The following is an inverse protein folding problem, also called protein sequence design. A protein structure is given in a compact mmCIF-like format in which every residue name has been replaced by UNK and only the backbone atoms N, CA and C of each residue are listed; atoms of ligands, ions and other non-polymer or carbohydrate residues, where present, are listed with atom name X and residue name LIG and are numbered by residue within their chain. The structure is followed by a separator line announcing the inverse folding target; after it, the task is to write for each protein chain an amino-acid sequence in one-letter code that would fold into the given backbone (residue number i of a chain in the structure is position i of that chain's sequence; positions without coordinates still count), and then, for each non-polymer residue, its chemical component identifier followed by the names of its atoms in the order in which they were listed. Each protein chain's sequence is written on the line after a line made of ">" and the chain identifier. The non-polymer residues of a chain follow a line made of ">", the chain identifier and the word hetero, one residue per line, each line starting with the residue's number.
data_IF_174225532514
#
_entry.id   IF_174225532514
#
_cell.length_a   1.000
_cell.length_b   1.000
_cell.length_c   1.000
_cell.angle_alpha   90.00
_cell.angle_beta   90.00
_cell.angle_gamma   90.00
#
_symmetry.space_group_name_H-M   'P 1'
#
loop_
_entity.id
_entity.type
_entity.pdbx_description
1 polymer ?
#
# COMPACT_ATOMS: atom_id res chain seq x y z
N UNK A 1 5.95 -5.09 -6.87
CA UNK A 1 7.10 -4.97 -6.30
C UNK A 1 7.38 -5.43 -5.40
N UNK A 2 6.82 -5.78 -4.15
CA UNK A 2 6.92 -7.13 -2.92
C UNK A 2 7.95 -8.15 -3.67
N UNK A 3 7.98 -9.16 -4.91
CA UNK A 3 8.51 -10.01 -5.07
C UNK A 3 9.85 -9.57 -5.31
N UNK A 4 10.67 -8.53 -6.06
CA UNK A 4 11.89 -8.34 -5.70
C UNK A 4 12.35 -7.86 -4.15
N UNK A 5 11.35 -7.23 -3.24
CA UNK A 5 11.98 -6.69 -1.49
C UNK A 5 11.79 -7.84 -1.02
N UNK A 6 10.71 -8.98 -0.93
CA UNK A 6 10.28 -10.33 -0.11
C UNK A 6 10.78 -11.36 -0.69
N UNK A 7 10.21 -11.98 -2.19
CA UNK A 7 10.04 -12.74 -2.48
C UNK A 7 11.46 -13.78 -2.90
N UNK A 8 12.70 -12.64 -3.52
CA UNK A 8 14.33 -13.14 -3.57
C UNK A 8 14.20 -13.36 -5.01
N UNK A 9 13.35 -12.49 -6.04
CA UNK A 9 13.56 -13.07 -7.54
C UNK A 9 14.33 -11.57 -8.25
N UNK A 10 15.26 -11.30 -7.46
CA UNK A 10 16.93 -10.31 -7.58
C UNK A 10 16.86 -9.28 -6.70
N UNK A 11 18.30 -8.60 -6.67
CA UNK A 11 18.35 -7.93 -5.99
C UNK A 11 18.32 -6.42 -6.59
N UNK A 12 17.49 -5.74 -6.41
CA UNK A 12 17.21 -4.20 -6.50
C UNK A 12 17.88 -3.50 -5.98
N UNK A 13 18.88 -2.62 -7.25
CA UNK A 13 20.25 -1.73 -6.33
C UNK A 13 19.81 -0.30 -5.86
N UNK A 14 20.31 0.11 -4.87
CA UNK A 14 19.75 1.17 -4.78
C UNK A 14 19.07 2.45 -5.02
N UNK A 15 19.64 2.73 -6.67
CA UNK A 15 19.55 3.81 -8.09
C UNK A 15 18.00 3.57 -8.14
N UNK A 16 17.69 1.98 -7.93
CA UNK A 16 16.37 1.26 -8.73
C UNK A 16 15.46 1.44 -7.61
N UNK A 17 15.83 0.97 -6.74
CA UNK A 17 14.41 1.61 -5.00
C UNK A 17 14.36 2.88 -5.29
N UNK A 18 15.30 3.93 -5.48
CA UNK A 18 15.09 5.40 -4.74
C UNK A 18 14.19 5.62 -5.98
N UNK A 19 14.69 5.44 -7.56
CA UNK A 19 13.87 5.69 -8.37
C UNK A 19 11.95 4.91 -8.50
N UNK A 20 11.66 3.75 -8.49
CA UNK A 20 10.67 3.51 -7.49
C UNK A 20 10.01 4.11 -6.54
N UNK A 21 10.85 4.68 -5.61
CA UNK A 21 9.77 5.55 -4.64
C UNK A 21 9.87 6.66 -5.34
N UNK A 22 10.52 7.45 -5.60
CA UNK A 22 10.03 8.44 -6.58
C UNK A 22 9.22 8.67 -7.33
N UNK A 23 9.12 7.02 -8.33
CA UNK A 23 8.08 6.92 -9.39
C UNK A 23 6.56 6.97 -8.83
N UNK A 24 6.79 6.34 -7.86
CA UNK A 24 5.09 5.88 -6.78
C UNK A 24 4.83 7.78 -5.98
N UNK A 25 5.96 8.54 -5.62
CA UNK A 25 5.27 9.44 -5.61
C UNK A 25 4.53 10.47 -6.35
N UNK A 26 5.24 10.09 -7.48
CA UNK A 26 4.70 11.16 -8.41
C UNK A 26 3.22 10.54 -9.66
N UNK A 27 3.10 8.97 -9.25
CA UNK A 27 1.86 8.71 -9.35
C UNK A 27 0.83 8.90 -8.79
N UNK A 28 0.95 8.92 -7.43
CA UNK A 28 0.27 9.26 -6.21
C UNK A 28 -0.02 10.99 -6.20
N UNK A 29 1.10 12.05 -6.63
CA UNK A 29 1.53 13.56 -6.92
C UNK A 29 0.01 13.69 -8.27
N UNK A 30 0.61 12.64 -9.21
CA UNK A 30 -0.91 12.74 -10.19
C UNK A 30 -2.30 12.82 -9.84
N UNK A 31 -2.45 11.70 -9.25
CA UNK A 31 -3.87 11.25 -8.63
C UNK A 31 -4.45 12.27 -7.50
N UNK A 32 -3.43 12.94 -6.94
CA UNK A 32 -4.20 13.84 -5.86
C UNK A 32 -4.31 15.19 -6.48
N UNK A 33 -3.31 15.75 -7.67
CA UNK A 33 -3.28 17.09 -7.47
C UNK A 33 -2.68 17.32 -9.32
N UNK A 34 -3.18 16.32 -10.22
CA UNK A 34 -2.57 16.78 -11.68
C UNK A 34 -3.60 16.10 -12.34
N UNK A 35 -4.57 15.56 -12.15
CA UNK A 35 -5.66 14.79 -12.71
C UNK A 35 -6.91 15.83 -12.56
N UNK A 36 -7.88 16.01 -13.58
CA UNK A 36 -9.16 16.99 -13.03
C UNK A 36 -9.95 16.93 -12.06
N UNK A 37 -10.09 15.69 -11.82
CA UNK A 37 -10.42 15.19 -10.34
C UNK A 37 -9.60 14.63 -9.43
N UNK A 38 -9.66 14.99 -7.73
CA UNK A 38 -9.15 13.92 -6.89
C UNK A 38 -9.27 12.91 -6.59
N UNK A 39 -8.39 11.81 -6.83
CA UNK A 39 -8.44 10.23 -7.26
C UNK A 39 -7.77 9.86 -5.73
N UNK A 40 -8.32 9.47 -4.94
CA UNK A 40 -8.01 8.31 -3.83
C UNK A 40 -7.57 7.14 -4.15
N UNK A 41 -6.73 6.52 -4.03
CA UNK A 41 -6.27 4.86 -4.07
C UNK A 41 -6.89 3.77 -3.84
N UNK A 42 -6.80 3.97 -1.76
CA UNK A 42 -7.11 3.32 -0.77
C UNK A 42 -6.47 2.33 -0.58
N UNK A 43 -5.65 1.81 -1.71
CA UNK A 43 -4.93 0.49 -1.27
C UNK A 43 -3.50 0.25 -2.18
N UNK A 44 -2.89 1.08 -1.31
CA UNK A 44 -1.31 1.09 -1.89
C UNK A 44 -0.58 0.52 -0.88
N UNK A 45 -0.21 -0.38 -1.90
CA UNK A 45 1.22 -1.06 -0.59
C UNK A 45 1.74 -1.93 -2.33
N UNK A 46 3.21 -2.64 -1.80
CA UNK A 46 4.09 -2.79 -3.04
C UNK A 46 3.91 -4.12 -3.78
N UNK A 47 2.63 -4.38 -3.00
CA UNK A 47 2.29 -5.70 -4.21
C UNK A 47 1.37 -4.97 -5.36
N UNK A 48 1.06 -3.92 -5.40
CA UNK A 48 -0.01 -3.14 -6.10
C UNK A 48 1.32 -1.91 -7.26
N UNK A 49 2.35 -1.79 -6.66
CA UNK A 49 2.99 -1.13 -7.11
C UNK A 49 3.92 -2.20 -8.38
N UNK A 50 3.40 -2.10 -9.39
CA UNK A 50 4.08 -3.03 -10.90
C UNK A 50 5.67 -1.69 -11.08
N UNK A 51 6.34 -3.27 -12.03
CA UNK A 51 7.61 -2.44 -12.21
C UNK A 51 7.63 -2.91 -13.68
N UNK A 52 7.81 -1.88 -14.98
CA UNK A 52 8.08 -2.50 -16.30
C UNK A 52 9.44 -2.45 -16.59
N UNK A 53 9.99 -3.18 -17.45
CA UNK A 53 10.81 -3.74 -18.51
C UNK A 53 12.12 -2.75 -18.16
N UNK A 54 12.39 -1.54 -17.51
CA UNK A 54 12.99 -0.79 -17.32
C UNK A 54 13.12 -0.06 -15.42
N UNK A 55 12.36 -1.02 -15.05
CA UNK A 55 12.00 -1.14 -13.66
C UNK A 55 11.40 -0.02 -13.22
N UNK A 56 10.61 0.70 -14.40
CA UNK A 56 10.50 1.97 -13.52
C UNK A 56 8.89 1.51 -12.86
N UNK A 57 7.80 2.77 -11.65
CA UNK A 57 6.80 2.06 -11.19
C UNK A 57 5.96 2.48 -11.88
N UNK A 58 5.25 1.53 -11.69
CA UNK A 58 3.51 1.50 -11.95
C UNK A 58 2.53 1.55 -11.32
N UNK A 59 1.67 2.21 -10.19
CA UNK A 59 0.63 1.98 -9.66
C UNK A 59 -0.56 1.65 -10.11
N UNK A 60 -0.91 0.60 -10.15
CA UNK A 60 -1.80 -0.30 -10.18
C UNK A 60 -2.96 -0.76 -9.01
N UNK A 61 -4.32 -1.58 -9.49
CA UNK A 61 -5.54 -2.09 -8.44
C UNK A 61 -6.18 -1.30 -7.96
N UNK A 62 -6.80 -0.28 -8.95
CA UNK A 62 -7.67 0.96 -8.41
C UNK A 62 -9.10 0.54 -7.92
N UNK A 63 -9.44 -0.79 -7.39
CA UNK A 63 -10.75 -1.75 -7.14
C UNK A 63 -11.07 -1.04 -5.77
N UNK A 64 -10.60 -0.24 -5.06
CA UNK A 64 -10.93 0.42 -3.79
C UNK A 64 -10.93 1.51 -4.39
N UNK A 65 -10.22 2.70 -5.33
CA UNK A 65 -10.16 4.11 -5.81
C UNK A 65 -11.27 5.10 -5.93
N UNK A 66 -11.60 5.90 -5.24
CA UNK A 66 -13.03 6.87 -5.27
C UNK A 66 -12.45 8.52 -5.70
N UNK A 67 -12.74 8.63 -6.18
CA UNK A 67 -13.16 10.36 -6.95
C UNK A 67 -13.41 10.92 -6.17
N UNK A 68 -13.04 12.43 -5.37
CA UNK A 68 -13.51 13.43 -4.95
C UNK A 68 -13.92 14.46 -5.34
N UNK A 69 -15.23 14.62 -5.31
CA UNK A 69 -15.65 15.84 -5.54
C UNK A 69 -15.46 17.27 -5.34
N UNK A 70 -15.28 18.33 -5.98
CA UNK A 70 -14.30 19.77 -5.38
C UNK A 70 -15.01 20.59 -4.07
N UNK A 71 -16.51 19.53 -3.94
CA UNK A 71 -16.86 20.42 -2.66
C UNK A 71 -17.59 19.71 -1.48
N UNK A 72 -17.65 18.48 -1.59
CA UNK A 72 -18.48 17.50 -0.66
C UNK A 72 -17.38 16.54 0.28
N UNK A 73 -17.32 16.84 1.74
CA UNK A 73 -16.31 15.77 2.12
C UNK A 73 -17.18 14.12 1.99
N UNK A 74 -16.39 13.50 1.65
CA UNK A 74 -16.39 12.19 1.32
C UNK A 74 -17.21 11.54 2.49
N UNK A 75 -18.88 11.09 2.21
CA UNK A 75 -19.65 10.05 2.90
C UNK A 75 -18.74 9.26 3.45
N UNK A 76 -19.19 8.79 4.47
CA UNK A 76 -18.26 7.88 5.26
C UNK A 76 -17.88 6.45 4.33
N UNK A 77 -16.89 6.28 3.58
CA UNK A 77 -16.53 5.66 2.75
C UNK A 77 -15.98 4.26 3.53
N UNK A 78 -16.67 3.30 4.10
CA UNK A 78 -15.93 1.91 4.22
C UNK A 78 -15.32 1.60 4.36
N UNK A 79 -14.43 1.10 5.73
CA UNK A 79 -13.27 0.78 6.24
C UNK A 79 -12.51 -0.39 4.74
N UNK A 80 -11.71 -0.35 4.69
CA UNK A 80 -11.53 -0.90 3.45
C UNK A 80 -9.57 -0.21 2.97
N UNK A 81 -9.06 -1.26 2.68
CA UNK A 81 -7.28 -1.38 2.20
C UNK A 81 -6.80 -2.73 3.11
N UNK A 82 -5.59 -2.49 2.68
CA UNK A 82 -4.76 -3.71 3.16
C UNK A 82 -4.27 -3.64 4.36
N UNK A 83 -4.33 -4.47 5.65
CA UNK A 83 -3.87 -4.04 6.94
C UNK A 83 -2.30 -4.31 6.74
N UNK A 84 -1.53 -3.37 7.74
CA UNK A 84 -0.08 -2.99 8.11
C UNK A 84 -0.09 -1.35 6.88
N UNK A 85 -0.65 -0.98 5.87
CA UNK A 85 -0.99 0.45 5.11
C UNK A 85 -1.89 1.10 5.53
N UNK A 86 -2.99 0.72 6.71
CA UNK A 86 -4.10 1.35 6.93
C UNK A 86 -3.82 2.16 7.99
N UNK A 87 -3.73 3.78 8.00
CA UNK A 87 -3.63 4.12 8.62
C UNK A 87 -4.20 4.31 9.96
N UNK A 88 -4.12 4.70 11.13
CA UNK A 88 -4.25 4.59 12.48
C UNK A 88 -6.18 5.08 12.13
N UNK A 89 -6.39 6.57 11.58
CA UNK A 89 -7.76 6.72 11.60
C UNK A 89 -8.97 6.49 10.72
N UNK A 90 -8.33 5.07 9.74
CA UNK A 90 -9.01 4.55 9.37
C UNK A 90 -10.15 3.49 10.23
N UNK A 91 -9.75 3.24 11.32
CA UNK A 91 -10.61 2.35 12.11
C UNK A 91 -11.41 3.27 12.89
N UNK A 92 -11.60 4.63 13.10
CA UNK A 92 -11.82 6.04 14.37
C UNK A 92 -12.96 6.58 13.25
N UNK A 93 -12.35 7.01 11.76
CA UNK A 93 -13.17 7.83 11.34
C UNK A 93 -13.97 7.08 10.29
N UNK A 94 -13.45 6.11 9.38
CA UNK A 94 -13.99 5.57 7.63
C UNK A 94 -14.29 6.12 7.17
N UNK A 95 -13.13 7.31 7.16
CA UNK A 95 -13.06 8.07 5.80
C UNK A 95 -11.85 7.88 5.54
N UNK A 96 -11.81 7.84 3.94
CA UNK A 96 -10.73 7.90 3.19
C UNK A 96 -10.32 9.53 2.62
N UNK A 97 -8.88 9.51 2.62
CA UNK A 97 -8.31 11.14 2.32
C UNK A 97 -7.39 11.05 1.69
N UNK A 98 -6.66 11.99 1.13
CA UNK A 98 -5.36 12.48 1.08
C UNK A 98 -4.42 11.75 1.87
N UNK A 99 -4.61 11.98 2.33
CA UNK A 99 -3.61 12.11 3.96
C UNK A 99 -3.49 10.23 4.59
N UNK A 100 -4.83 9.90 4.00
CA UNK A 100 -4.66 8.56 4.10
C UNK A 100 -4.02 7.24 3.11
N UNK A 101 -3.76 8.20 1.89
CA UNK A 101 -2.76 7.41 0.90
C UNK A 101 -1.55 7.86 1.09
N UNK A 102 -1.53 9.29 1.52
CA UNK A 102 0.33 9.27 1.89
C UNK A 102 0.73 8.31 3.04
N UNK A 103 -0.24 8.27 4.26
CA UNK A 103 0.49 7.08 4.91
C UNK A 103 0.77 6.03 4.47
N UNK A 104 -0.02 5.09 3.51
CA UNK A 104 -0.24 4.24 2.56
C UNK A 104 1.50 4.06 1.79
N UNK A 105 1.13 5.59 1.41
CA UNK A 105 3.31 5.58 0.40
C UNK A 105 4.00 5.56 1.31
N UNK A 106 3.99 6.43 2.67
CA UNK A 106 4.86 6.14 3.69
C UNK A 106 5.71 4.77 4.03
N UNK A 107 4.72 4.03 4.09
CA UNK A 107 4.75 2.46 4.60
C UNK A 107 5.51 2.00 3.60
N UNK A 108 5.33 2.16 2.23
CA UNK A 108 5.79 1.27 1.03
C UNK A 108 7.61 1.75 0.73
N UNK A 109 7.40 3.22 0.94
CA UNK A 109 8.55 4.11 1.31
C UNK A 109 9.68 3.29 1.96
N UNK A 110 9.20 3.18 3.34
CA UNK A 110 9.88 2.12 4.46
C UNK A 110 10.02 0.66 3.73
N UNK A 111 9.29 0.23 3.00
CA UNK A 111 9.48 -0.96 2.74
C UNK A 111 10.70 -1.30 1.54
N UNK A 112 10.14 -0.25 0.74
CA UNK A 112 11.66 -0.07 -0.26
C UNK A 112 13.47 -0.03 0.29
N UNK A 113 13.02 1.18 1.60
CA UNK A 113 14.19 1.11 2.23
C UNK A 113 15.01 0.28 2.93
N UNK A 114 13.72 -0.44 3.53
CA UNK A 114 14.53 -1.38 4.78
C UNK A 114 14.26 -3.24 3.91
N UNK A 115 13.86 -3.20 2.70
CA UNK A 115 13.83 -4.73 2.45
C UNK A 115 12.69 -5.44 2.85
N UNK A 116 12.16 -4.66 4.25
CA UNK A 116 11.13 -5.48 5.07
C UNK A 116 10.01 -5.22 4.89
N UNK A 117 8.74 -6.50 5.10
CA UNK A 117 7.20 -6.14 4.83
C UNK A 117 6.91 -4.89 6.00
N UNK A 118 5.72 -4.10 5.52
CA UNK A 118 4.74 -3.22 6.65
C UNK A 118 4.74 -4.51 7.97
N UNK A 119 4.20 -5.82 8.04
CA UNK A 119 3.94 -6.39 9.19
C UNK A 119 5.03 -7.71 8.96
N UNK A 120 6.04 -8.05 9.69
CA UNK A 120 6.82 -8.96 10.00
C UNK A 120 6.58 -10.23 11.01
N UNK A 121 5.62 -11.49 10.55
CA UNK A 121 5.22 -11.79 11.64
C UNK A 121 6.10 -12.66 12.78
N UNK A 122 5.97 -13.04 13.80
CA UNK A 122 7.33 -13.58 14.95
C UNK A 122 6.60 -14.14 15.65
N UNK A 123 7.22 -15.20 16.14
CA UNK A 123 6.28 -16.11 17.64
C UNK A 123 5.82 -16.00 18.36
N UNK A 124 6.26 -14.86 18.86
CA UNK A 124 5.42 -13.95 20.24
C UNK A 124 4.27 -12.88 19.85
N UNK A 125 5.52 -11.81 18.87
CA UNK A 125 4.29 -10.74 19.19
C UNK A 125 4.90 -10.12 17.32
N UNK A 126 3.84 -9.51 16.62
CA UNK A 126 4.30 -8.88 15.03
C UNK A 126 5.19 -7.69 14.93
N UNK A 127 6.29 -7.67 14.38
CA UNK A 127 6.90 -6.46 14.38
C UNK A 127 6.79 -5.77 13.39
N UNK A 128 5.93 -4.21 13.39
CA UNK A 128 5.48 -3.60 12.58
C UNK A 128 6.82 -2.42 12.29
N UNK A 129 6.76 -2.24 10.94
CA UNK A 129 7.54 -1.57 10.27
C UNK A 129 7.58 -0.07 10.16
N UNK A 130 6.59 0.63 10.38
CA UNK A 130 6.89 1.76 11.35
C UNK A 130 7.20 2.17 12.20
N UNK A 131 7.10 1.36 13.12
CA UNK A 131 7.47 1.05 15.03
C UNK A 131 8.86 1.33 15.23
N UNK A 132 9.32 0.03 14.19
CA UNK A 132 10.95 0.22 14.29
C UNK A 132 11.70 0.61 13.67
N UNK A 133 11.39 1.34 12.76
CA UNK A 133 11.89 2.11 12.31
C UNK A 133 12.28 3.54 13.09
N UNK A 134 10.67 3.80 13.55
CA UNK A 134 11.19 5.43 14.78
C UNK A 134 11.71 4.87 15.75
N UNK A 135 11.63 3.90 15.93
CA UNK A 135 12.26 3.36 17.35
C UNK A 135 14.33 4.02 17.10
N UNK A 136 14.58 3.72 15.97
CA UNK A 136 15.81 3.62 15.62
C UNK A 136 16.59 5.01 15.02
N UNK A 137 15.35 6.00 14.49
CA UNK A 137 15.34 7.15 14.25
C UNK A 137 15.11 8.23 15.79
N UNK A 138 14.56 7.68 16.86
CA UNK A 138 14.39 7.98 17.75
C UNK A 138 16.52 8.18 18.82
N UNK A 139 16.68 7.03 18.27
CA UNK A 139 18.24 6.99 18.86
C UNK A 139 19.22 7.76 17.88
N UNK A 140 18.74 8.67 16.97
CA UNK A 140 19.71 8.85 15.86
C UNK A 140 20.58 7.45 15.00
N UNK A 141 19.89 6.43 14.93
CA UNK A 141 20.72 5.30 14.26
C UNK A 141 19.66 4.97 12.73
N UNK A 142 18.53 5.71 12.37
CA UNK A 142 18.00 5.57 11.39
C UNK A 142 18.43 4.49 10.03
N UNK A 143 19.53 4.96 9.84
CA UNK A 143 20.15 4.08 8.20
C UNK A 143 20.81 2.83 9.18
N UNK A 144 20.47 2.35 10.10
CA UNK A 144 20.30 0.98 10.58
C UNK A 144 19.24 -0.09 10.33
N UNK A 145 18.15 0.41 9.63
CA UNK A 145 17.18 -0.01 9.13
C UNK A 145 17.13 -0.42 8.07
N UNK A 146 18.18 0.01 7.32
CA UNK A 146 18.65 0.19 5.89
C UNK A 146 18.58 -1.22 5.46
N UNK A 147 17.88 -1.96 4.35
CA UNK A 147 17.84 -3.44 3.55
C UNK A 147 19.62 -3.61 3.49
N UNK A 148 19.75 -4.95 4.30
CA UNK A 148 21.00 -5.54 4.57
C UNK A 148 21.49 -6.43 3.41
N UNK A 149 20.77 -6.71 2.23
CA UNK A 149 21.15 -7.09 0.99
C UNK A 149 21.69 -5.97 0.74
N UNK A 150 21.83 -4.89 0.35
CA UNK A 150 22.25 -3.52 -0.45
C UNK A 150 23.65 -3.65 0.09
N UNK A 151 24.15 -4.32 1.42
CA UNK A 151 25.80 -4.21 1.98
C UNK A 151 26.33 -3.28 1.65
N UNK A 152 25.88 -2.01 2.55
CA UNK A 152 26.10 -0.72 2.18
C UNK A 152 26.20 0.33 1.10
N UNK A 153 25.90 -0.07 -0.27
CA UNK A 153 26.01 0.50 -1.46
C UNK A 153 24.65 1.16 -1.53
N UNK A 154 24.26 2.24 -1.18
CA UNK A 154 22.99 2.94 -1.00
C UNK A 154 24.02 4.62 -1.24
N UNK A 155 23.36 5.76 -1.25
CA UNK A 155 23.83 6.99 -1.56
C UNK A 155 22.87 7.19 -0.01
N UNK A 156 23.52 7.27 1.15
CA UNK A 156 23.37 7.78 2.69
C UNK A 156 21.96 9.11 2.46
N UNK A 157 22.75 10.19 2.12
CA UNK A 157 21.75 11.16 1.99
C UNK A 157 19.81 10.77 1.66
N UNK A 158 20.40 10.10 0.00
CA UNK A 158 19.19 9.61 -0.28
C UNK A 158 18.51 8.24 0.17
N UNK A 159 19.02 8.07 1.32
CA UNK A 159 18.40 6.42 2.08
C UNK A 159 18.02 7.34 3.40
N UNK A 160 18.38 8.05 3.82
CA UNK A 160 18.40 8.75 5.30
C UNK A 160 16.86 9.64 4.86
N UNK A 161 16.83 10.27 3.46
CA UNK A 161 15.65 11.22 3.11
C UNK A 161 14.43 10.17 2.61
N UNK A 162 14.40 9.11 2.23
CA UNK A 162 13.56 8.24 2.14
C UNK A 162 12.85 7.84 3.30
N UNK A 163 13.78 7.61 4.10
CA UNK A 163 13.19 7.09 5.51
C UNK A 163 12.60 8.06 6.23
N UNK A 164 13.37 8.97 6.06
CA UNK A 164 12.67 10.29 6.87
C UNK A 164 11.67 11.09 6.57
N UNK A 165 11.02 11.09 4.97
CA UNK A 165 9.79 11.24 4.29
C UNK A 165 9.14 9.78 4.17
N UNK A 166 9.13 8.78 4.50
CA UNK A 166 8.91 7.44 5.16
C UNK A 166 7.96 7.79 6.05
N UNK A 167 8.96 8.25 7.14
CA UNK A 167 8.44 8.34 8.32
C UNK A 167 7.13 9.28 8.85
N UNK A 168 7.33 10.80 8.11
CA UNK A 168 6.78 11.70 8.37
C UNK A 168 5.51 11.69 7.56
N UNK A 169 5.63 11.03 6.29
CA UNK A 169 4.33 10.36 5.21
C UNK A 169 3.23 9.41 6.73
N UNK A 170 3.88 8.57 7.58
CA UNK A 170 3.16 7.80 8.22
C UNK A 170 3.26 8.08 9.96
N UNK A 171 3.17 9.46 9.76
CA UNK A 171 2.49 10.17 11.19
C UNK A 171 0.87 9.95 12.00
N UNK A 172 1.07 9.47 13.41
CA UNK A 172 -0.22 9.47 13.50
C UNK A 172 -1.26 10.47 13.73
N UNK A 173 -1.08 11.76 13.90
CA UNK A 173 -1.91 12.95 13.29
C UNK A 173 -1.56 12.93 11.84
N UNK A 174 -3.03 12.65 10.98
CA UNK A 174 -2.91 12.65 9.32
C UNK A 174 -2.79 14.29 9.28
N UNK A 175 -2.93 15.30 10.17
CA UNK A 175 -2.86 16.38 9.70
C UNK A 175 -1.31 17.48 9.20
N UNK A 176 -0.75 16.71 10.37
CA UNK A 176 0.78 16.60 10.23
C UNK A 176 1.30 16.14 8.88
N UNK A 177 1.13 15.08 8.20
CA UNK A 177 1.86 14.19 7.18
C UNK A 177 2.11 15.33 6.03
N UNK A 178 2.89 15.67 5.44
CA UNK A 178 3.05 16.19 4.27
C UNK A 178 2.19 15.63 3.43
N UNK A 179 1.56 16.88 2.34
CA UNK A 179 1.06 16.80 0.80
C UNK A 179 2.45 16.28 0.09
N UNK A 180 1.42 14.61 -0.53
CA UNK A 180 1.96 13.95 -1.88
C UNK A 180 3.32 14.99 -2.55
N UNK A 181 2.93 16.31 -2.71
CA UNK A 181 3.95 17.30 -3.47
C UNK A 181 5.08 17.56 -2.81
N UNK A 182 4.80 17.74 -1.03
CA UNK A 182 5.98 18.64 -0.41
C UNK A 182 7.07 16.76 -0.14
N UNK A 183 6.26 15.63 -0.34
CA UNK A 183 6.94 14.78 -0.41
C UNK A 183 8.04 14.34 -1.91
N UNK A 184 7.17 14.53 -2.71
CA UNK A 184 8.11 14.87 -3.78
C UNK A 184 8.75 15.86 -4.03
N UNK A 185 9.23 17.03 -3.33
CA UNK A 185 10.12 18.04 -3.39
C UNK A 185 11.33 17.79 -2.61
N UNK A 186 10.81 17.16 -1.47
CA UNK A 186 11.96 16.60 -0.37
C UNK A 186 12.54 15.45 -1.02
N UNK A 187 12.17 14.31 -1.85
CA UNK A 187 13.33 13.31 -2.88
C UNK A 187 13.39 13.72 -4.03
N UNK A 188 13.30 14.77 -4.16
CA UNK A 188 14.08 15.46 -5.46
C UNK A 188 15.28 16.56 -4.84
N UNK A 189 15.04 16.57 -3.54
CA UNK A 189 16.29 17.65 -2.67
C UNK A 189 15.80 19.30 -3.29
N UNK A 190 14.66 19.18 -3.61
CA UNK A 190 13.93 20.32 -3.79
C UNK A 190 13.78 21.40 -2.58
N UNK A 191 13.49 20.53 -1.39
CA UNK A 191 13.18 21.04 -0.19
C UNK A 191 14.21 20.43 0.90
N UNK A 192 13.99 21.30 2.16
CA UNK A 192 15.27 20.35 3.09
C UNK A 192 14.42 19.35 3.81
N UNK A 193 15.14 18.45 4.29
CA UNK A 193 14.61 17.68 4.88
C UNK A 193 14.18 17.55 6.58
N UNK A 194 12.69 17.32 6.91
CA UNK A 194 12.49 17.60 8.23
C UNK A 194 12.94 17.27 9.11
N UNK A 195 13.42 17.45 9.99
CA UNK A 195 14.45 17.15 11.30
C UNK A 195 13.17 16.87 12.55
N UNK A 196 13.29 15.67 12.60
CA UNK A 196 12.18 14.29 13.15
C UNK A 196 12.69 14.47 14.37
N UNK A 197 11.94 15.41 15.57
CA UNK A 197 12.25 14.81 17.20
C UNK A 197 11.85 13.81 17.68
N UNK A 198 11.93 13.66 18.90
CA UNK A 198 11.57 12.27 19.89
C UNK A 198 9.81 12.12 20.07
N UNK A 199 9.60 13.82 20.25
CA UNK A 199 8.48 14.54 20.41
C UNK A 199 7.63 14.54 19.41
N UNK A 200 7.89 13.68 18.06
CA UNK A 200 6.79 13.61 16.90
C UNK A 200 6.42 12.26 16.86
N UNK A 201 6.60 11.35 18.27
CA UNK A 201 6.34 10.19 18.13
C UNK A 201 5.05 10.11 19.12
N UNK A 202 3.77 10.06 18.78
CA UNK A 202 2.55 9.79 19.63
C UNK A 202 1.86 8.48 19.03
N UNK A 203 1.24 7.54 20.26
CA UNK A 203 1.06 6.34 19.75
C UNK A 203 1.43 5.49 18.33
N UNK A 204 1.95 3.83 19.23
CA UNK A 204 2.42 2.84 18.47
C UNK A 204 1.14 2.14 18.20
N UNK A 205 1.67 1.60 16.71
CA UNK A 205 0.68 1.02 16.28
C UNK A 205 0.18 -0.60 16.94
N UNK A 206 0.94 -1.27 18.04
CA UNK A 206 0.82 -2.45 18.49
C UNK A 206 -0.76 -2.16 19.87
N UNK A 207 -0.49 -0.66 20.34
CA UNK A 207 -1.33 -0.33 21.05
C UNK A 207 -3.04 0.10 20.35
N UNK A 208 -2.91 -0.06 18.93
CA UNK A 208 -4.03 0.19 18.21
C UNK A 208 -5.00 -0.80 17.76
N UNK A 209 -3.28 -2.33 17.25
CA UNK A 209 -4.10 -3.38 16.73
C UNK A 209 -5.02 -4.26 18.05
N UNK A 210 -4.12 -4.08 19.27
CA UNK A 210 -4.69 -4.30 20.42
C UNK A 210 -6.37 -4.06 21.17
N UNK A 211 -6.41 -2.91 19.82
CA UNK A 211 -8.45 -2.41 20.19
C UNK A 211 -9.20 -2.49 18.60
N UNK A 212 -8.77 -3.79 17.41
CA UNK A 212 -9.57 -3.71 16.53
C UNK A 212 -10.06 -4.93 16.67
N UNK A 213 -11.67 -5.33 16.43
CA UNK A 213 -12.20 -6.16 16.12
C UNK A 213 -11.90 -7.17 15.21
N UNK A 214 -11.92 -8.57 15.70
CA UNK A 214 -11.10 -9.30 14.40
C UNK A 214 -11.71 -9.05 13.18
N UNK A 215 -11.30 -9.36 12.05
CA UNK A 215 -11.65 -9.17 10.25
C UNK A 215 -11.68 -10.61 10.39
N UNK A 216 -13.22 -11.11 9.42
CA UNK A 216 -12.85 -12.45 9.01
C UNK A 216 -12.62 -12.46 7.14
N UNK A 217 -11.21 -13.19 7.75
CA UNK A 217 -10.30 -13.36 6.15
C UNK A 217 -11.02 -14.14 5.33
N UNK A 218 -12.20 -14.32 4.16
CA UNK A 218 -12.13 -14.86 3.22
C UNK A 218 -11.24 -14.63 2.54
N UNK A 219 -10.52 -16.06 2.62
CA UNK A 219 -9.45 -16.50 1.28
C UNK A 219 -10.02 -16.94 0.30
N UNK A 220 -10.21 -16.20 -0.88
CA UNK A 220 -10.50 -17.06 -2.13
C UNK A 220 -8.69 -17.33 -2.51
N UNK A 221 -8.66 -18.92 -2.27
CA UNK A 221 -7.68 -19.55 -2.51
C UNK A 221 -7.92 -20.22 -3.93
N UNK A 222 -7.16 -20.06 -4.82
CA UNK A 222 -7.89 -20.61 -6.09
C UNK A 222 -6.62 -22.33 -5.64
N UNK A 223 -6.96 -23.05 -5.75
CA UNK A 223 -6.38 -24.11 -5.17
C UNK A 223 -6.65 -25.42 -6.59
N UNK A 224 -6.04 -25.58 -7.50
CA UNK A 224 -6.13 -26.68 -8.47
C UNK A 224 -5.95 -27.92 -8.05
N UNK A 225 -6.64 -28.85 -8.04
CA UNK A 225 -6.68 -30.60 -8.07
C UNK A 225 -6.58 -31.17 -8.74
N UNK A 226 -6.11 -32.25 -9.54
CA UNK A 226 -6.07 -33.31 -10.00
C UNK A 226 -6.38 -34.12 -9.31
N UNK A 227 -7.20 -35.59 -10.50
CA UNK A 227 -7.69 -36.64 -9.29
C UNK A 227 -7.87 -36.94 -8.40
N UNK A 228 -8.63 -38.14 -8.19
CA UNK A 228 -9.25 -39.15 -9.21
C UNK A 228 -10.19 -40.15 -9.16
N UNK A 229 -11.00 -40.78 -9.75
CA UNK A 229 -12.26 -41.72 -9.59
C UNK A 229 -12.61 -42.17 -8.49
N UNK A 230 -14.04 -42.38 -8.04
CA UNK A 230 -14.26 -43.71 -7.47
C UNK A 230 -15.98 -43.60 -7.85
N UNK A 231 -16.48 -44.61 -7.94
CA UNK A 231 -18.17 -44.65 -8.59
C UNK A 231 -19.04 -44.86 -7.08
N UNK A 232 -20.42 -44.67 -7.45
CA UNK A 232 -21.61 -44.38 -7.00
C UNK A 232 -22.31 -44.08 -7.59
N UNK A 233 -23.85 -45.13 -7.62
CA UNK A 233 -25.11 -44.85 -9.15
C UNK A 233 -25.78 -44.74 -7.80
N UNK A 234 -26.95 -44.01 -8.22
CA UNK A 234 -28.56 -43.91 -8.26
C UNK A 234 -28.73 -42.95 -9.18
N UNK A 235 -30.29 -43.09 -9.41
CA UNK A 235 -30.86 -42.52 -10.17
C UNK A 235 -32.17 -41.92 -9.65
N UNK A 236 -32.45 -40.17 -10.05
CA UNK A 236 -34.02 -39.79 -10.07
C UNK A 236 -34.40 -38.97 -10.76
N UNK A 237 -35.69 -39.28 -12.21
CA UNK A 237 -35.78 -38.57 -12.43
C UNK A 237 -36.62 -37.15 -12.08
N UNK A 238 -36.57 -35.60 -11.98
CA UNK A 238 -37.37 -35.32 -13.37
C UNK A 238 -37.07 -33.69 -13.28
N UNK A 239 -36.76 -32.74 -14.59
CA UNK A 239 -37.83 -33.08 -15.50
C UNK A 239 -37.57 -32.35 -17.05
N UNK A 240 -38.11 -31.87 -18.22
CA UNK A 240 -37.77 -30.66 -18.92
C UNK A 240 -38.66 -29.65 -18.54
N UNK A 241 -38.47 -28.31 -18.73
CA UNK A 241 -39.07 -27.75 -19.71
C UNK A 241 -38.06 -26.54 -20.47
N UNK A 242 -38.33 -26.57 -22.01
CA UNK A 242 -37.85 -26.39 -22.90
C UNK A 242 -38.22 -24.49 -23.76
N UNK A 243 -37.74 -23.44 -22.99
CA UNK A 243 -38.97 -22.14 -24.05
C UNK A 243 -37.33 -21.70 -24.70
N UNK A 244 -37.45 -21.92 -26.45
CA UNK A 244 -36.53 -21.16 -27.24
C UNK A 244 -37.45 -19.65 -27.88
N UNK A 245 -36.41 -19.14 -29.10
CA UNK A 245 -37.02 -18.25 -28.69
C UNK A 245 -37.42 -17.35 -29.69
N UNK A 246 -38.46 -15.81 -29.93
CA UNK A 246 -38.85 -15.17 -31.15
C UNK A 246 -37.49 -14.06 -30.83
N UNK A 247 -36.50 -14.00 -32.25
CA UNK A 247 -37.36 -13.68 -33.52
C UNK A 247 -37.41 -11.79 -33.40
N UNK A 248 -36.27 -10.77 -34.06
CA UNK A 248 -36.65 -9.86 -34.62
C UNK A 248 -37.04 -9.19 -35.37
N UNK A 249 -37.59 -8.10 -35.70
CA UNK A 249 -37.73 -7.62 -36.94
C UNK A 249 -36.79 -7.16 -37.96
N UNK A 250 -36.41 -7.19 -38.85
CA UNK A 250 -35.69 -6.09 -39.69
C UNK A 250 -36.45 -4.80 -39.97
N UNK A 251 -35.96 -3.48 -40.24
CA UNK A 251 -36.46 -2.73 -41.39
C UNK A 251 -35.34 -1.73 -41.74
N UNK A 252 -35.45 -1.54 -42.99
CA UNK A 252 -34.43 -1.08 -43.82
C UNK A 252 -35.29 0.62 -44.30
N UNK A 253 -35.26 1.24 -44.31
CA UNK A 253 -34.69 2.18 -45.12
C UNK A 253 -34.45 3.81 -44.55
#
# INVERSE_FOLDING_TARGET
>A
LDYYLFKGKGLLTWKVRYNIARGLASALLYLHEEWEECVLHRDIKSSNVMLDSNFNARLGDFGLARVMDHGIESQTTGLAGTIGYLPPEATTRGKASRESDVYSFGVVALEIACGRKAIEPKMNEDIYLVDWVWKLQGLGEVLKASDPSLYGHFDEKEMETLMIVGLCCCHTDYLLRPTIRQAVQILNFEAPVPILTARNYNASWSSMASRTPAFASNQHSSSTSSSSILTGSSQSTTNLEIITPAAAPLHTY
#
